data_IF_184011985989
#
_entry.id   IF_184011985989
#
_cell.length_a   1.000
_cell.length_b   1.000
_cell.length_c   1.000
_cell.angle_alpha   90.00
_cell.angle_beta   90.00
_cell.angle_gamma   90.00
#
_symmetry.space_group_name_H-M   'P 1'
#
loop_
_entity.id
_entity.type
_entity.pdbx_description
1 polymer ?
#
# COMPACT_ATOMS: atom_id res chain seq x y z
N UNK A 1 1.99 -0.19 -5.71
CA UNK A 1 2.21 1.29 -5.80
C UNK A 1 2.67 1.35 -7.34
N UNK A 2 3.30 0.73 -8.20
CA UNK A 2 4.01 1.45 -9.16
C UNK A 2 2.83 1.49 -11.09
N UNK A 3 1.79 0.58 -9.91
CA UNK A 3 0.77 0.33 -11.39
C UNK A 3 -0.57 1.56 -10.70
N UNK A 4 -0.43 2.07 -9.52
CA UNK A 4 -1.33 3.30 -9.34
C UNK A 4 -0.44 4.59 -9.77
N UNK A 5 0.90 4.84 -9.44
CA UNK A 5 0.99 6.14 -9.23
C UNK A 5 1.33 6.58 -11.03
N UNK A 6 0.98 5.90 -12.01
CA UNK A 6 1.20 6.45 -13.32
C UNK A 6 -0.56 6.54 -13.73
N UNK A 7 -1.67 5.94 -13.57
CA UNK A 7 -2.92 6.75 -13.40
C UNK A 7 -2.82 8.37 -12.88
N UNK A 8 -2.76 8.46 -11.43
CA UNK A 8 -2.38 9.15 -10.64
C UNK A 8 -2.04 10.54 -11.47
N UNK A 9 -1.19 10.00 -11.74
CA UNK A 9 -0.14 11.24 -12.35
C UNK A 9 -0.59 11.78 -13.80
N UNK A 10 -1.21 10.95 -14.04
CA UNK A 10 -2.00 11.18 -15.91
C UNK A 10 -3.09 12.00 -15.53
N UNK A 11 -3.44 11.72 -14.77
CA UNK A 11 -5.08 12.52 -14.33
C UNK A 11 -5.64 13.64 -13.63
N UNK A 12 -4.33 13.44 -12.24
CA UNK A 12 -4.57 14.31 -11.38
C UNK A 12 -3.36 15.31 -11.62
N UNK A 13 -2.27 14.95 -12.30
CA UNK A 13 -0.77 15.97 -12.44
C UNK A 13 0.15 15.40 -10.87
N UNK A 14 -0.38 14.53 -10.48
CA UNK A 14 0.34 14.12 -9.02
C UNK A 14 1.59 13.88 -9.31
N UNK A 15 2.98 13.91 -9.07
CA UNK A 15 4.26 14.05 -8.97
C UNK A 15 4.17 12.36 -8.95
N UNK A 16 5.18 12.00 -9.18
CA UNK A 16 5.32 10.31 -8.79
C UNK A 16 5.39 9.89 -7.85
N UNK A 17 6.24 10.65 -7.21
CA UNK A 17 6.80 10.42 -5.84
C UNK A 17 5.71 10.85 -4.64
N UNK A 18 5.31 11.92 -5.01
CA UNK A 18 3.95 11.81 -4.17
C UNK A 18 2.93 10.99 -4.14
N UNK A 19 2.63 10.16 -5.27
CA UNK A 19 1.26 9.17 -5.71
C UNK A 19 2.02 7.92 -5.27
N UNK A 20 3.59 7.42 -5.33
CA UNK A 20 4.23 6.64 -4.78
C UNK A 20 3.75 6.26 -2.86
N UNK A 21 4.25 7.84 -1.98
CA UNK A 21 4.33 7.95 -1.09
C UNK A 21 2.83 7.82 -0.48
N UNK A 22 1.65 8.23 -0.80
CA UNK A 22 0.74 8.65 -0.61
C UNK A 22 -0.05 6.93 -0.22
N UNK A 23 0.16 6.63 -1.60
CA UNK A 23 -0.21 4.64 -1.45
C UNK A 23 0.50 3.76 -0.55
N UNK A 24 1.57 4.04 -0.24
CA UNK A 24 2.62 3.02 -0.26
C UNK A 24 1.95 2.38 1.35
N UNK A 25 1.95 2.85 2.08
CA UNK A 25 1.30 2.26 3.73
C UNK A 25 0.31 1.51 2.98
N UNK A 26 -0.78 1.75 2.64
CA UNK A 26 -2.00 1.31 2.08
C UNK A 26 -2.23 0.18 1.22
N UNK A 27 -1.20 -0.14 0.32
CA UNK A 27 -1.01 -0.31 -0.57
C UNK A 27 -0.06 -1.93 -0.10
N UNK A 28 0.86 -1.83 0.94
CA UNK A 28 1.27 -2.86 1.40
C UNK A 28 -0.01 -3.59 2.33
N UNK A 29 -0.46 -2.48 3.13
CA UNK A 29 -1.30 -3.52 4.07
C UNK A 29 -2.47 -4.25 3.39
N UNK A 30 -3.01 -3.70 1.98
CA UNK A 30 -4.28 -4.81 1.22
C UNK A 30 -3.49 -6.04 0.98
N UNK A 31 -2.29 -5.51 0.80
CA UNK A 31 -1.07 -6.48 -0.08
C UNK A 31 -1.04 -7.86 0.88
N UNK A 32 -0.56 -7.41 2.63
CA UNK A 32 -0.08 -8.62 3.30
C UNK A 32 -2.19 -9.52 3.47
N UNK A 33 -2.80 -8.27 3.74
CA UNK A 33 -4.51 -9.07 3.94
C UNK A 33 -4.27 -10.14 3.28
N UNK A 34 -4.34 -9.67 1.78
CA UNK A 34 -4.73 -10.75 0.82
C UNK A 34 -3.84 -12.03 0.60
N UNK A 35 -2.44 -11.65 0.91
CA UNK A 35 -1.15 -12.90 1.25
C UNK A 35 -1.55 -13.62 2.51
N UNK A 36 -2.23 -13.27 3.56
CA UNK A 36 -2.90 -14.21 4.74
C UNK A 36 -3.64 -14.88 4.65
N UNK A 37 -4.13 -14.57 3.27
CA UNK A 37 -5.72 -15.50 2.76
C UNK A 37 -4.96 -16.74 2.01
N UNK A 38 -3.76 -16.22 0.82
CA UNK A 38 -3.86 -16.72 -0.30
C UNK A 38 -2.33 -17.53 -0.64
N UNK A 39 -0.78 -16.84 0.29
CA UNK A 39 -0.26 -17.27 0.70
C UNK A 39 0.58 -16.90 1.89
N UNK A 40 0.30 -17.60 2.92
CA UNK A 40 0.40 -17.05 4.08
C UNK A 40 2.03 -17.32 4.60
N UNK A 41 2.48 -18.72 3.76
CA UNK A 41 3.90 -19.09 4.23
C UNK A 41 4.80 -18.67 3.22
N UNK A 42 4.21 -17.57 2.16
CA UNK A 42 5.06 -17.72 0.81
C UNK A 42 6.19 -16.80 1.29
N UNK A 43 7.00 -16.73 0.18
CA UNK A 43 8.09 -15.62 0.16
C UNK A 43 7.77 -14.26 0.70
N UNK A 44 6.87 -13.61 -0.47
CA UNK A 44 6.99 -12.11 0.40
C UNK A 44 6.21 -11.75 1.73
N UNK A 45 5.33 -12.88 2.41
CA UNK A 45 5.21 -12.59 3.82
C UNK A 45 6.65 -12.95 4.56
N UNK A 46 7.52 -13.79 4.51
CA UNK A 46 8.91 -13.64 4.79
C UNK A 46 9.13 -12.40 4.54
N UNK A 47 9.17 -12.13 3.62
CA UNK A 47 9.81 -10.45 3.15
C UNK A 47 10.00 -9.43 3.96
N UNK A 48 7.99 -9.48 4.40
CA UNK A 48 7.60 -8.14 5.25
C UNK A 48 7.94 -8.10 7.06
N UNK A 49 8.13 -10.09 7.34
CA UNK A 49 8.57 -10.05 8.68
C UNK A 49 10.02 -9.81 8.47
N UNK A 50 11.29 -10.21 7.56
CA UNK A 50 12.37 -9.58 7.66
C UNK A 50 12.90 -7.97 7.71
N UNK A 51 11.41 -7.37 7.15
CA UNK A 51 11.29 -5.85 7.21
C UNK A 51 11.28 -5.34 8.17
N UNK A 52 10.38 -6.09 9.53
CA UNK A 52 10.20 -5.79 10.34
C UNK A 52 10.71 -6.43 11.65
N UNK A 53 11.81 -6.95 11.48
CA UNK A 53 13.12 -7.34 11.94
C UNK A 53 13.90 -6.09 12.25
N UNK A 54 14.46 -5.38 11.32
CA UNK A 54 15.23 -4.03 11.17
C UNK A 54 14.67 -3.49 12.27
N UNK A 55 13.29 -3.30 11.73
CA UNK A 55 13.12 -2.04 12.94
C UNK A 55 13.16 -2.39 14.32
N UNK A 56 13.34 -3.56 14.98
CA UNK A 56 13.32 -3.25 16.68
C UNK A 56 14.83 -4.48 16.72
N UNK A 57 15.22 -4.11 18.31
CA UNK A 57 16.16 -5.01 18.52
C UNK A 57 15.65 -6.42 19.08
N UNK A 58 14.26 -6.63 19.20
CA UNK A 58 13.60 -7.85 19.71
C UNK A 58 13.30 -9.05 18.94
N UNK A 59 14.61 -9.83 19.23
CA UNK A 59 14.61 -11.18 18.37
C UNK A 59 13.78 -12.26 18.51
N UNK A 60 12.88 -12.74 19.55
CA UNK A 60 12.20 -13.82 19.88
C UNK A 60 10.87 -13.40 19.18
N UNK A 61 10.26 -12.78 18.55
CA UNK A 61 8.96 -12.40 18.15
C UNK A 61 8.41 -13.31 17.09
N UNK A 62 7.40 -13.42 16.72
CA UNK A 62 6.20 -13.97 15.73
C UNK A 62 6.83 -13.36 14.73
N UNK A 63 6.94 -13.86 12.85
CA UNK A 63 6.37 -13.13 11.54
C UNK A 63 5.50 -12.71 11.68
N UNK A 64 4.15 -12.80 12.23
CA UNK A 64 3.21 -11.97 12.46
C UNK A 64 3.35 -10.40 13.29
N UNK A 65 4.50 -10.15 14.46
CA UNK A 65 4.53 -9.13 15.14
C UNK A 65 5.37 -8.51 14.03
N UNK A 66 6.30 -9.14 13.74
CA UNK A 66 7.12 -8.14 12.97
C UNK A 66 6.73 -7.36 11.16
N UNK A 67 5.95 -8.23 10.85
CA UNK A 67 4.77 -7.77 9.59
C UNK A 67 4.27 -6.65 10.08
N UNK A 68 3.29 -6.89 11.07
CA UNK A 68 2.79 -5.53 11.86
C UNK A 68 3.57 -4.77 12.17
N UNK A 69 4.39 -4.44 12.44
CA UNK A 69 5.19 -3.88 13.15
C UNK A 69 6.04 -3.22 11.86
N UNK A 70 6.63 -3.54 10.71
CA UNK A 70 6.80 -3.00 9.58
C UNK A 70 5.60 -2.11 8.62
N UNK A 71 3.92 -2.55 8.93
CA UNK A 71 3.02 -2.10 8.06
C UNK A 71 3.02 -0.70 9.12
N UNK A 72 3.12 -0.53 10.77
CA UNK A 72 2.72 0.51 11.28
C UNK A 72 3.67 1.46 10.92
N UNK A 73 5.09 0.93 11.05
CA UNK A 73 6.04 1.80 11.07
C UNK A 73 6.19 3.18 9.45
N UNK A 74 5.15 2.00 8.21
CA UNK A 74 5.35 2.75 7.28
C UNK A 74 3.81 3.69 7.17
N UNK A 75 3.05 3.60 7.73
CA UNK A 75 2.04 4.48 8.37
C UNK A 75 2.44 5.28 8.78
N UNK A 76 3.28 5.40 10.26
CA UNK A 76 3.96 6.14 10.90
C UNK A 76 5.01 7.21 9.79
N UNK A 77 5.15 7.37 9.39
CA UNK A 77 6.26 7.95 8.47
C UNK A 77 5.30 8.52 7.41
N UNK A 78 4.74 7.90 7.11
CA UNK A 78 3.52 9.05 6.15
C UNK A 78 2.74 9.73 6.60
N UNK A 79 2.26 9.94 7.92
CA UNK A 79 1.71 10.68 8.50
C UNK A 79 3.21 11.71 9.20
N UNK A 80 4.04 11.48 9.51
CA UNK A 80 5.24 12.20 10.34
C UNK A 80 5.47 12.91 9.33
N UNK A 81 5.53 12.60 7.56
CA UNK A 81 5.97 13.40 6.70
C UNK A 81 4.86 13.84 6.46
N UNK A 82 3.78 14.43 6.78
CA UNK A 82 2.48 15.23 6.53
C UNK A 82 1.94 14.63 4.77
N UNK A 83 2.68 13.49 4.01
CA UNK A 83 2.41 13.37 3.05
C UNK A 83 1.16 13.25 2.69
N UNK A 84 0.46 14.46 1.43
CA UNK A 84 -1.07 14.49 1.35
C UNK A 84 -1.74 13.16 1.26
N UNK A 85 -3.40 13.10 1.57
CA UNK A 85 -4.01 12.16 1.16
C UNK A 85 -4.72 12.32 -0.46
N UNK A 86 -5.45 11.73 -1.03
CA UNK A 86 -5.90 11.66 -1.90
C UNK A 86 -6.73 12.55 -2.18
N UNK A 87 -7.90 12.95 -1.32
CA UNK A 87 -8.76 14.49 -1.62
C UNK A 87 -7.78 15.57 -1.58
N UNK A 88 -6.99 15.85 -0.89
CA UNK A 88 -5.94 17.13 -0.34
C UNK A 88 -5.45 17.17 -2.27
N UNK A 89 -5.36 16.13 -2.47
CA UNK A 89 -4.85 16.18 -3.91
C UNK A 89 -5.74 15.95 -4.92
N UNK A 90 -7.06 16.72 -4.90
CA UNK A 90 -7.94 16.58 -6.08
C UNK A 90 -8.65 15.70 -6.65
N UNK A 91 -8.77 14.23 -5.66
CA UNK A 91 -8.72 12.80 -5.96
C UNK A 91 -10.27 12.50 -5.44
N UNK A 92 -11.47 12.68 -5.95
CA UNK A 92 -12.69 12.54 -5.81
C UNK A 92 -13.54 10.92 -5.28
N UNK A 93 -13.79 10.81 -4.33
CA UNK A 93 -14.59 9.53 -4.13
C UNK A 93 -15.60 8.65 -5.73
N UNK A 94 -15.58 9.66 -6.58
CA UNK A 94 -16.28 9.25 -7.77
C UNK A 94 -15.28 8.55 -8.93
N UNK A 95 -13.93 9.46 -8.46
CA UNK A 95 -13.14 8.94 -9.68
C UNK A 95 -12.40 7.36 -9.10
N UNK A 96 -12.27 6.96 -7.83
CA UNK A 96 -11.69 5.51 -7.43
C UNK A 96 -11.73 4.40 -8.43
N UNK A 97 -13.23 4.31 -8.57
CA UNK A 97 -13.88 3.64 -9.87
C UNK A 97 -12.66 3.66 -11.17
N UNK A 98 -13.07 4.55 -11.65
CA UNK A 98 -12.16 4.96 -13.06
C UNK A 98 -10.77 4.77 -12.75
N UNK A 99 -10.24 4.93 -11.78
CA UNK A 99 -8.80 5.14 -11.28
C UNK A 99 -8.53 3.31 -11.12
N UNK A 100 -9.22 2.63 -10.59
CA UNK A 100 -9.36 0.82 -10.30
C UNK A 100 -8.83 0.65 -11.66
N UNK A 101 -10.04 0.82 -12.36
CA UNK A 101 -10.40 0.47 -13.57
C UNK A 101 -8.99 0.44 -14.66
N UNK A 102 -8.15 1.20 -14.43
CA UNK A 102 -6.93 1.56 -14.85
C UNK A 102 -5.81 1.29 -14.68
N UNK A 103 -5.93 0.87 -13.59
CA UNK A 103 -4.93 -0.41 -12.88
C UNK A 103 -3.83 -0.84 -13.62
N UNK A 104 -2.78 -1.33 -13.98
CA UNK A 104 -2.20 -2.70 -13.92
C UNK A 104 -1.67 -3.42 -12.76
N UNK A 105 -1.63 -4.66 -12.60
CA UNK A 105 -1.05 -5.18 -11.25
C UNK A 105 0.12 -5.52 -11.69
N UNK A 106 1.38 -4.45 -11.85
CA UNK A 106 2.93 -4.90 -12.08
C UNK A 106 3.49 -5.69 -10.72
N UNK A 107 3.78 -6.61 -10.72
CA UNK A 107 4.68 -7.31 -10.00
C UNK A 107 4.46 -7.44 -8.61
N UNK A 108 2.55 -7.42 -8.38
CA UNK A 108 2.64 -7.86 -6.89
C UNK A 108 2.77 -8.74 -6.60
N UNK A 109 3.18 -9.70 -5.79
CA UNK A 109 2.68 -10.65 -4.91
C UNK A 109 1.39 -11.68 -4.40
N UNK A 110 0.74 -10.31 -4.90
CA UNK A 110 -1.22 -10.70 -4.74
C UNK A 110 -1.76 -9.27 -5.30
N UNK A 111 -2.17 -9.92 -6.62
CA UNK A 111 -2.61 -8.66 -7.49
C UNK A 111 -3.88 -8.41 -7.20
N UNK A 112 -4.45 -7.35 -6.90
CA UNK A 112 -5.74 -6.74 -5.86
C UNK A 112 -7.04 -6.81 -7.21
N UNK A 113 -7.99 -6.87 -6.67
CA UNK A 113 -8.77 -6.66 -7.76
C UNK A 113 -9.06 -5.22 -7.88
N UNK A 114 -10.10 -4.73 -9.10
CA UNK A 114 -10.81 -3.82 -9.11
C UNK A 114 -11.52 -2.80 -7.78
N UNK A 115 -12.06 -3.67 -7.39
CA UNK A 115 -13.15 -3.99 -6.28
C UNK A 115 -12.08 -3.64 -5.11
N UNK A 116 -10.94 -4.44 -4.54
CA UNK A 116 -10.28 -3.94 -3.55
C UNK A 116 -9.23 -2.49 -3.65
N UNK A 117 -9.08 -2.50 -5.10
CA UNK A 117 -8.27 -1.02 -5.39
C UNK A 117 -9.43 -0.15 -5.15
N UNK A 118 -10.34 -0.08 -5.77
CA UNK A 118 -11.27 1.19 -5.32
C UNK A 118 -11.38 1.27 -3.51
N UNK A 119 -11.90 0.19 -3.00
CA UNK A 119 -11.71 0.15 -1.36
C UNK A 119 -10.32 0.91 -1.06
N UNK A 120 -9.37 0.26 -1.29
CA UNK A 120 -8.27 0.93 -1.07
C UNK A 120 -8.15 2.88 -1.47
N UNK A 121 -8.29 3.01 -2.51
CA UNK A 121 -8.58 4.51 -2.70
C UNK A 121 -9.35 5.27 -1.55
N UNK A 122 -10.25 4.82 -1.48
CA UNK A 122 -11.71 5.24 -0.77
C UNK A 122 -11.28 5.94 0.53
N UNK A 123 -10.16 4.73 1.07
CA UNK A 123 -9.87 4.46 2.50
C UNK A 123 -8.47 5.77 2.41
N UNK A 124 -8.20 6.26 1.49
CA UNK A 124 -6.92 7.14 1.67
C UNK A 124 -7.41 8.47 1.27
N UNK A 125 -9.02 8.89 0.70
CA UNK A 125 -9.35 9.81 0.87
C UNK A 125 -9.46 10.83 2.12
#
# INVERSE_FOLDING_TARGET
>A
VHGLAPVLGSRFKIPHGVACGTMMAAVNRETVKKLERTDSSGSAMKKYATLGKLLTPKEAETDTYYRELFLEHIEQLTDNLNIPNLAQLNVLPEDCEAIAASVANKNNPAPLSKQEITQLLKSRL
#
